data_IF_517851725317
#
_entry.id   IF_517851725317
#
_cell.length_a   1.000
_cell.length_b   1.000
_cell.length_c   1.000
_cell.angle_alpha   90.00
_cell.angle_beta   90.00
_cell.angle_gamma   90.00
#
_symmetry.space_group_name_H-M   'P 1'
#
loop_
_entity.id
_entity.type
_entity.pdbx_description
1 polymer ?
#
# COMPACT_ATOMS: atom_id res chain seq x y z
N UNK A 1 -14.99 30.69 42.46
CA UNK A 1 -15.63 30.22 41.64
C UNK A 1 -15.41 30.98 40.40
N UNK A 2 -14.62 30.11 39.32
CA UNK A 2 -15.68 29.92 38.33
C UNK A 2 -15.72 31.28 37.21
N UNK A 3 -15.17 30.93 36.46
CA UNK A 3 -15.57 30.92 34.77
C UNK A 3 -14.46 31.01 33.91
N UNK A 4 -14.93 30.82 32.47
CA UNK A 4 -14.06 30.35 31.43
C UNK A 4 -12.25 30.26 31.20
N UNK A 5 -11.81 29.01 31.90
CA UNK A 5 -10.74 28.30 30.91
C UNK A 5 -11.82 27.45 29.83
N UNK A 6 -11.79 28.31 29.21
CA UNK A 6 -12.47 27.15 27.90
C UNK A 6 -10.71 26.98 27.24
N UNK A 7 -10.60 26.16 28.08
CA UNK A 7 -9.06 25.38 27.04
C UNK A 7 -10.06 24.79 25.93
N UNK A 8 -9.55 25.25 24.39
CA UNK A 8 -9.87 25.18 23.13
C UNK A 8 -9.70 23.23 23.36
N UNK A 9 -10.47 22.45 23.27
CA UNK A 9 -10.03 21.13 22.83
C UNK A 9 -9.87 21.18 21.39
N UNK A 10 -8.52 21.61 21.42
CA UNK A 10 -7.79 21.04 20.21
C UNK A 10 -8.24 19.69 20.06
N UNK A 11 -9.22 19.37 19.08
CA UNK A 11 -9.37 17.93 18.42
C UNK A 11 -8.14 18.28 17.74
N UNK A 12 -6.79 17.39 18.32
CA UNK A 12 -5.77 17.24 17.44
C UNK A 12 -6.29 17.03 16.03
N UNK A 13 -6.14 17.33 14.82
CA UNK A 13 -6.55 16.97 13.69
C UNK A 13 -5.92 15.02 13.61
N UNK A 14 -7.32 14.53 12.89
CA UNK A 14 -6.67 13.44 13.15
C UNK A 14 -5.46 13.08 12.42
N UNK A 15 -4.05 12.36 13.46
CA UNK A 15 -3.16 12.20 12.84
C UNK A 15 -3.21 11.46 11.51
N UNK A 16 -3.16 12.27 10.44
CA UNK A 16 -3.08 11.77 9.06
C UNK A 16 -2.64 10.32 9.05
N UNK A 17 -3.43 9.54 8.77
CA UNK A 17 -2.91 7.57 8.94
C UNK A 17 -1.76 7.78 7.85
N UNK A 18 -0.74 8.55 7.42
CA UNK A 18 0.00 8.65 6.29
C UNK A 18 0.28 7.33 6.03
N UNK A 19 0.14 6.70 4.73
CA UNK A 19 0.44 5.12 4.92
C UNK A 19 1.64 5.10 5.36
N UNK A 20 1.57 4.18 5.70
CA UNK A 20 3.24 3.58 6.09
C UNK A 20 3.66 2.62 4.87
N UNK A 21 4.96 2.98 4.52
CA UNK A 21 5.60 2.06 3.45
C UNK A 21 6.25 1.06 3.87
N UNK A 22 5.54 -0.35 3.52
CA UNK A 22 6.18 -1.56 4.20
C UNK A 22 6.62 -2.31 3.19
N UNK A 23 7.44 -2.05 2.15
CA UNK A 23 8.26 -2.88 0.89
C UNK A 23 8.16 -1.81 -0.14
N UNK A 24 8.64 -2.19 -1.39
CA UNK A 24 8.73 -2.05 -2.79
C UNK A 24 8.28 -3.30 -3.22
N UNK A 25 7.52 -2.91 -5.04
CA UNK A 25 7.54 -3.84 -5.66
C UNK A 25 8.69 -3.82 -6.42
N UNK A 26 9.03 -5.42 -6.97
CA UNK A 26 9.95 -5.90 -7.19
C UNK A 26 10.52 -5.25 -8.61
N UNK A 27 9.10 -5.30 -9.55
CA UNK A 27 9.02 -5.22 -11.05
C UNK A 27 8.96 -3.32 -11.24
N UNK A 28 8.30 -2.80 -10.41
CA UNK A 28 8.40 -1.55 -11.39
C UNK A 28 8.81 -0.94 -9.62
N UNK A 29 9.25 -1.21 -8.86
CA UNK A 29 10.18 -0.50 -7.80
C UNK A 29 8.91 0.67 -7.32
N UNK A 30 7.60 1.07 -7.51
CA UNK A 30 6.97 1.27 -6.57
C UNK A 30 6.66 1.26 -4.93
N UNK A 31 6.48 2.24 -4.32
CA UNK A 31 6.27 1.54 -2.79
C UNK A 31 4.92 0.72 -2.29
N UNK A 32 5.14 -0.33 -1.76
CA UNK A 32 3.95 -0.67 -1.03
C UNK A 32 3.17 0.07 -0.01
N UNK A 33 2.54 0.44 0.24
CA UNK A 33 2.09 0.83 1.92
C UNK A 33 0.89 -0.24 2.45
N UNK A 34 0.98 0.43 3.22
CA UNK A 34 0.04 -0.71 4.62
C UNK A 34 -1.19 -0.34 3.81
N UNK A 35 -1.94 -1.70 4.14
CA UNK A 35 -3.66 -1.61 3.79
C UNK A 35 -3.75 -2.24 2.20
N UNK A 36 -2.41 -2.19 1.11
CA UNK A 36 -2.58 -1.87 -0.06
C UNK A 36 -2.85 -3.81 -0.22
N UNK A 37 -3.05 -4.08 -1.07
CA UNK A 37 -3.83 -5.41 -1.66
C UNK A 37 -2.45 -5.59 -2.41
N UNK A 38 -1.42 -6.80 -2.41
CA UNK A 38 -0.44 -7.00 -3.28
C UNK A 38 -0.05 -8.66 -3.63
N UNK A 39 0.45 -8.91 -4.75
CA UNK A 39 0.83 -10.32 -4.44
C UNK A 39 2.29 -10.53 -4.03
N UNK A 40 2.41 -12.22 -4.00
CA UNK A 40 3.64 -12.63 -2.76
C UNK A 40 4.37 -13.56 -3.45
N UNK A 41 5.14 -13.81 -4.37
CA UNK A 41 6.25 -14.65 -4.97
C UNK A 41 7.58 -14.93 -4.76
N UNK A 42 7.78 -16.32 -3.95
CA UNK A 42 9.18 -16.62 -3.59
C UNK A 42 9.91 -15.27 -2.74
N UNK A 43 9.26 -14.95 -1.99
CA UNK A 43 9.19 -13.85 -0.84
C UNK A 43 9.65 -12.37 -1.33
N UNK A 44 9.14 -12.14 -2.70
CA UNK A 44 8.99 -10.78 -3.52
C UNK A 44 7.70 -10.32 -3.36
N UNK A 45 7.42 -8.86 -3.76
CA UNK A 45 6.30 -8.32 -3.02
C UNK A 45 5.88 -7.55 -4.47
N UNK A 46 4.98 -7.70 -5.07
CA UNK A 46 4.01 -6.98 -6.34
C UNK A 46 3.24 -6.29 -6.44
N UNK A 47 2.98 -5.08 -6.50
CA UNK A 47 1.90 -3.95 -6.71
C UNK A 47 0.81 -4.59 -7.06
N UNK A 48 0.50 -5.23 -8.44
CA UNK A 48 -0.58 -5.52 -9.27
C UNK A 48 0.19 -6.84 -9.96
N UNK A 49 -1.17 -7.11 -10.04
CA UNK A 49 -1.09 -8.79 -11.53
C UNK A 49 0.36 -8.64 -12.44
N UNK A 50 -0.29 -7.51 -12.99
CA UNK A 50 0.70 -7.32 -14.24
C UNK A 50 2.60 -7.33 -14.30
N UNK A 51 2.74 -6.63 -13.20
CA UNK A 51 4.12 -6.60 -12.25
C UNK A 51 4.84 -8.17 -11.86
N UNK A 52 3.90 -9.44 -11.58
CA UNK A 52 3.66 -10.43 -11.21
C UNK A 52 4.48 -11.44 -12.47
N UNK A 53 3.41 -10.93 -13.37
CA UNK A 53 3.39 -11.71 -15.21
C UNK A 53 4.31 -11.40 -15.84
N UNK A 54 4.89 -10.09 -15.94
CA UNK A 54 5.89 -9.16 -16.49
C UNK A 54 7.18 -9.63 -15.76
N UNK A 55 7.27 -9.93 -14.37
CA UNK A 55 8.69 -10.00 -13.45
C UNK A 55 9.12 -12.00 -14.17
N UNK A 56 7.67 -12.37 -13.75
CA UNK A 56 8.05 -14.10 -14.05
C UNK A 56 7.80 -14.29 -15.19
N UNK A 57 8.20 -13.52 -16.16
CA UNK A 57 7.46 -13.85 -17.83
C UNK A 57 6.44 -14.92 -18.15
N UNK A 58 5.57 -14.29 -17.25
CA UNK A 58 4.11 -15.35 -17.38
C UNK A 58 3.52 -14.86 -18.52
N UNK A 59 2.49 -15.55 -19.66
CA UNK A 59 1.89 -15.35 -20.35
C UNK A 59 0.86 -16.24 -20.56
N UNK A 60 -0.35 -15.04 -21.37
CA UNK A 60 -1.59 -15.96 -21.07
C UNK A 60 -1.56 -16.00 -22.83
N UNK A 61 -2.04 -17.47 -22.77
CA UNK A 61 -2.30 -18.46 -24.41
C UNK A 61 -3.58 -18.42 -24.16
N UNK A 62 -4.38 -18.76 -25.64
CA UNK A 62 -5.30 -19.20 -25.83
C UNK A 62 -5.13 -21.00 -25.42
N UNK A 63 -5.51 -22.11 -25.13
CA UNK A 63 -5.53 -23.56 -25.31
C UNK A 63 -5.91 -23.90 -26.50
N UNK A 64 -5.21 -24.11 -27.68
CA UNK A 64 -5.76 -24.75 -29.04
C UNK A 64 -5.58 -23.96 -29.85
N UNK A 65 -4.60 -22.59 -30.01
CA UNK A 65 -3.86 -22.53 -31.06
C UNK A 65 -2.80 -22.59 -30.95
#
# INVERSE_FOLDING_TARGET
>A
MSRLETMARFAEPDEKDEPQVVGECRNCMEDITEGQEIYVHDGYKYCDEDCVFSDLDIFKTTAGE
#
